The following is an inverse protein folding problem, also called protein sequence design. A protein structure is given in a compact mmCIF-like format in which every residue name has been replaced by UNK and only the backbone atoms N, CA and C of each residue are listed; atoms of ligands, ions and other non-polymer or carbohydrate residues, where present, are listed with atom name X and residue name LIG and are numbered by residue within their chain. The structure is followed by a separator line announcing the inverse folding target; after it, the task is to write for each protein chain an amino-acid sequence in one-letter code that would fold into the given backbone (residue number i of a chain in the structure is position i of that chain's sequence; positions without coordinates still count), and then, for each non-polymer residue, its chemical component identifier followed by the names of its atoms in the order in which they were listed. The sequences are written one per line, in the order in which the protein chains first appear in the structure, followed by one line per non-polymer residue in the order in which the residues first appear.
data_IF_539427786919
#
_entry.id   IF_539427786919
#
_cell.length_a   1.000
_cell.length_b   1.000
_cell.length_c   1.000
_cell.angle_alpha   90.00
_cell.angle_beta   90.00
_cell.angle_gamma   90.00
#
_symmetry.space_group_name_H-M   'P 1'
#
loop_
_entity.id
_entity.type
_entity.pdbx_description
1 polymer ?
#
# COMPACT_ATOMS: atom_id res chain seq x y z
N UNK A 1 -16.94 -4.81 -4.19
CA UNK A 1 -16.36 -5.47 -5.37
C UNK A 1 -15.54 -6.79 -4.15
N UNK A 2 -16.04 -7.97 -4.90
CA UNK A 2 -15.23 -9.02 -4.28
C UNK A 2 -14.04 -9.40 -5.05
N UNK A 3 -13.15 -10.18 -4.50
CA UNK A 3 -11.97 -10.62 -5.04
C UNK A 3 -12.27 -12.27 -5.47
N UNK A 4 -11.96 -12.73 -6.88
CA UNK A 4 -12.61 -14.25 -7.71
C UNK A 4 -11.21 -14.97 -6.87
N UNK A 5 -11.59 -15.91 -7.05
CA UNK A 5 -10.22 -17.32 -6.37
C UNK A 5 -8.77 -16.65 -7.74
N UNK A 6 -9.06 -16.35 -8.87
CA UNK A 6 -8.00 -15.87 -9.79
C UNK A 6 -7.67 -14.61 -9.05
N UNK A 7 -8.36 -13.78 -8.59
CA UNK A 7 -7.78 -12.15 -8.81
C UNK A 7 -6.95 -12.54 -7.53
N UNK A 8 -7.05 -13.48 -6.31
CA UNK A 8 -6.39 -13.42 -5.01
C UNK A 8 -5.02 -14.50 -5.53
N UNK A 9 -5.42 -15.48 -6.33
CA UNK A 9 -4.04 -16.43 -7.38
C UNK A 9 -2.96 -15.18 -7.60
N UNK A 10 -3.55 -14.06 -8.57
CA UNK A 10 -2.63 -13.37 -9.23
C UNK A 10 -1.92 -12.65 -8.36
N UNK A 11 -2.48 -11.79 -6.94
CA UNK A 11 -2.34 -11.33 -5.98
C UNK A 11 -0.88 -11.87 -5.08
N UNK A 12 -1.36 -13.27 -5.09
CA UNK A 12 -0.02 -13.90 -4.10
C UNK A 12 0.33 -13.92 -4.66
N UNK A 13 0.72 -14.52 -6.35
CA UNK A 13 1.62 -15.14 -7.37
C UNK A 13 2.61 -13.83 -7.60
N UNK A 14 1.96 -12.17 -7.90
CA UNK A 14 2.57 -11.25 -8.17
C UNK A 14 3.49 -10.65 -6.77
N UNK A 15 2.80 -10.80 -5.41
CA UNK A 15 3.03 -10.36 -4.42
C UNK A 15 4.76 -11.25 -4.04
N UNK A 16 4.30 -12.78 -3.73
CA UNK A 16 5.75 -13.43 -3.54
C UNK A 16 7.00 -13.08 -4.75
N UNK A 17 6.91 -12.78 -6.01
CA UNK A 17 7.66 -12.41 -6.92
C UNK A 17 7.99 -10.96 -6.91
N UNK A 18 7.48 -10.02 -5.90
CA UNK A 18 8.40 -8.97 -5.58
C UNK A 18 8.90 -8.93 -4.15
N UNK A 19 8.09 -9.66 -3.35
CA UNK A 19 8.96 -10.09 -1.83
C UNK A 19 10.06 -10.67 -1.26
N UNK A 20 10.48 -11.32 -2.39
CA UNK A 20 11.47 -12.42 -2.64
C UNK A 20 13.00 -11.89 -3.44
N UNK A 21 12.95 -10.65 -3.80
CA UNK A 21 14.17 -10.30 -4.36
C UNK A 21 15.48 -9.97 -2.56
N UNK A 22 15.75 -11.47 -2.55
CA UNK A 22 15.90 -11.73 -1.05
C UNK A 22 17.62 -12.12 -0.25
N UNK A 23 18.49 -11.61 -1.66
CA UNK A 23 20.13 -11.79 -1.75
C UNK A 23 20.49 -10.21 -0.84
N UNK A 24 19.60 -9.07 -0.57
CA UNK A 24 19.65 -8.23 -0.34
C UNK A 24 19.37 -8.46 1.64
N UNK A 25 18.94 -8.99 2.17
CA UNK A 25 18.01 -9.70 3.36
C UNK A 25 18.66 -9.44 4.43
N UNK A 26 19.39 -7.67 4.90
CA UNK A 26 19.16 -7.60 5.96
C UNK A 26 17.80 -6.44 6.18
N UNK A 27 17.37 -5.96 5.42
CA UNK A 27 16.52 -4.96 5.82
C UNK A 27 15.58 -4.36 4.04
N UNK A 28 14.72 -5.72 3.75
CA UNK A 28 15.05 -5.15 2.06
C UNK A 28 13.91 -5.52 1.19
N UNK A 29 12.71 -5.69 1.55
CA UNK A 29 11.66 -5.30 0.49
C UNK A 29 11.47 -4.15 -0.07
N UNK A 30 12.84 -3.37 0.88
CA UNK A 30 12.76 -1.68 0.88
C UNK A 30 13.14 -1.45 -0.66
N UNK A 31 14.99 -1.52 -0.71
CA UNK A 31 15.59 -1.09 -1.67
C UNK A 31 15.61 -1.04 -2.80
N UNK A 32 14.53 -1.64 -4.07
CA UNK A 32 14.07 -1.50 -5.20
C UNK A 32 12.74 -0.17 -5.00
N UNK A 33 12.15 -0.40 -3.96
CA UNK A 33 10.91 0.85 -3.94
C UNK A 33 11.38 2.12 -3.15
N UNK A 34 12.47 1.99 -2.28
CA UNK A 34 12.97 2.83 -1.19
C UNK A 34 14.29 3.71 -1.80
N UNK A 35 14.74 2.55 -3.10
CA UNK A 35 15.52 3.69 -3.77
C UNK A 35 15.29 4.79 -4.73
N UNK A 36 14.20 4.54 -5.13
CA UNK A 36 13.49 5.76 -6.64
C UNK A 36 12.35 6.07 -5.82
N UNK A 37 11.52 5.89 -5.33
CA UNK A 37 10.15 6.77 -5.43
C UNK A 37 9.04 5.52 -4.42
N UNK A 38 8.85 5.95 -2.99
CA UNK A 38 7.71 5.25 -2.31
C UNK A 38 6.77 5.54 -2.32
N UNK A 39 5.64 5.20 -2.52
CA UNK A 39 4.41 5.35 -2.74
C UNK A 39 3.64 6.51 -2.25
N UNK A 40 4.14 6.11 -0.76
CA UNK A 40 3.60 7.21 0.12
C UNK A 40 4.35 8.71 -0.10
N UNK A 41 5.28 8.64 -0.95
CA UNK A 41 6.38 9.89 -0.97
C UNK A 41 5.93 10.76 -2.17
N UNK A 42 4.84 9.91 -3.30
CA UNK A 42 4.84 10.11 -4.46
C UNK A 42 3.10 11.08 -3.98
N UNK A 43 2.21 10.43 -2.97
CA UNK A 43 0.85 10.58 -2.64
C UNK A 43 1.36 12.13 -2.06
N UNK A 44 2.53 12.27 -1.41
CA UNK A 44 2.84 13.70 -0.74
C UNK A 44 3.33 15.17 -1.27
N UNK A 45 3.72 14.31 -2.88
CA UNK A 45 3.88 15.52 -3.69
C UNK A 45 3.15 15.79 -4.60
N UNK A 46 2.74 14.70 -5.44
CA UNK A 46 1.44 14.58 -6.11
C UNK A 46 0.03 15.32 -5.56
N UNK A 47 -0.45 15.10 -4.81
CA UNK A 47 -1.37 15.54 -3.61
C UNK A 47 -1.23 15.68 -2.39
N UNK A 48 -0.45 17.27 -2.62
CA UNK A 48 -0.52 18.22 -1.07
C UNK A 48 -1.50 18.17 -0.42
N UNK A 49 -2.54 18.39 -0.35
CA UNK A 49 -3.80 18.00 0.45
C UNK A 49 -3.74 17.00 1.63
N UNK A 50 -3.00 16.10 1.06
CA UNK A 50 -2.47 14.62 2.02
C UNK A 50 -1.11 14.91 3.24
N UNK A 51 -0.68 16.16 3.00
CA UNK A 51 0.00 16.76 3.88
C UNK A 51 -0.34 17.02 5.27
N UNK A 52 -1.75 17.21 5.19
CA UNK A 52 -2.52 17.70 6.53
C UNK A 52 -2.32 16.51 7.79
N UNK A 53 -2.77 15.33 7.28
CA UNK A 53 -2.27 14.39 8.38
C UNK A 53 -0.82 14.36 8.95
N UNK A 54 -0.04 14.84 8.03
CA UNK A 54 1.51 14.33 8.74
C UNK A 54 1.72 15.80 9.16
N UNK A 55 1.42 16.73 9.30
CA UNK A 55 1.65 18.44 9.77
C UNK A 55 2.20 18.43 10.90
N UNK A 56 2.52 17.22 11.78
CA UNK A 56 3.68 16.99 13.20
C UNK A 56 5.01 16.63 13.14
N UNK A 57 5.27 16.24 11.33
CA UNK A 57 6.31 16.22 10.94
C UNK A 57 7.39 17.19 10.81
N UNK A 58 8.48 17.14 11.16
CA UNK A 58 9.30 18.21 11.56
C UNK A 58 9.86 18.56 9.76
N UNK A 59 9.97 17.13 9.15
CA UNK A 59 10.59 17.14 7.71
C UNK A 59 9.45 16.04 6.68
N UNK A 60 8.46 16.67 5.92
CA UNK A 60 7.60 15.79 4.93
C UNK A 60 8.73 15.32 3.98
N UNK A 61 9.75 16.06 3.64
CA UNK A 61 10.39 15.67 2.51
C UNK A 61 10.58 13.69 2.11
N UNK A 62 10.67 13.87 0.85
CA UNK A 62 10.72 12.23 0.22
C UNK A 62 12.04 11.38 1.08
N UNK A 63 13.21 12.00 1.72
CA UNK A 63 14.13 11.54 2.04
C UNK A 63 14.28 11.12 3.28
N UNK A 64 13.31 11.59 4.03
CA UNK A 64 13.40 12.35 5.60
C UNK A 64 12.73 10.66 6.35
N UNK A 65 13.46 10.47 7.25
CA UNK A 65 13.31 9.43 8.41
C UNK A 65 12.02 9.01 8.20
N UNK A 66 11.23 10.06 8.80
CA UNK A 66 10.12 9.78 9.20
C UNK A 66 9.13 9.58 7.77
N UNK A 67 8.73 10.08 6.76
CA UNK A 67 8.43 9.43 5.48
C UNK A 67 8.85 8.23 4.94
N UNK A 68 10.05 7.57 5.31
CA UNK A 68 10.60 6.37 4.93
C UNK A 68 9.83 5.22 6.02
N UNK A 69 10.19 5.80 7.19
CA UNK A 69 9.42 4.87 8.32
C UNK A 69 8.07 4.38 7.71
N UNK A 70 7.24 5.63 8.03
CA UNK A 70 6.13 5.54 7.95
C UNK A 70 5.50 4.44 6.14
N UNK A 71 6.35 5.02 5.31
CA UNK A 71 5.77 4.40 4.17
C UNK A 71 6.42 2.66 4.42
N UNK A 72 6.86 2.38 5.24
CA UNK A 72 7.30 0.74 5.30
C UNK A 72 6.48 0.67 6.26
N UNK A 73 5.75 1.42 7.26
CA UNK A 73 4.51 0.51 7.93
C UNK A 73 2.83 0.93 7.02
N UNK A 74 2.84 1.51 5.83
CA UNK A 74 2.15 1.20 5.31
C UNK A 74 2.31 0.14 4.04
N UNK A 75 3.42 -0.19 3.39
CA UNK A 75 3.55 -1.26 2.85
C UNK A 75 3.85 -3.17 4.18
N UNK A 76 3.79 -2.82 5.47
CA UNK A 76 3.83 -3.91 5.82
C UNK A 76 2.00 -3.97 6.34
N UNK A 77 1.49 -2.93 6.07
CA UNK A 77 -0.04 -3.43 6.39
C UNK A 77 -0.66 -4.21 5.28
N UNK A 78 -0.17 -3.40 3.78
CA UNK A 78 -0.82 -4.01 2.47
C UNK A 78 -0.23 -5.77 2.22
N UNK A 79 1.47 -6.16 3.03
CA UNK A 79 1.17 -7.43 3.00
C UNK A 79 0.80 -8.32 4.25
N UNK A 80 0.60 -7.77 5.12
CA UNK A 80 -0.52 -8.29 6.02
C UNK A 80 -2.08 -8.57 5.26
N UNK A 81 -2.53 -8.03 4.83
CA UNK A 81 -3.70 -7.78 3.73
C UNK A 81 -3.40 -8.93 2.72
N UNK A 82 -2.36 -8.89 2.35
CA UNK A 82 -2.20 -9.87 0.95
C UNK A 82 -1.97 -11.73 1.96
N UNK A 83 -1.20 -11.67 3.03
CA UNK A 83 -1.58 -12.78 4.34
C UNK A 83 -2.73 -13.46 4.24
N UNK A 84 -3.69 -12.58 4.36
CA UNK A 84 -4.97 -12.09 4.85
C UNK A 84 -6.18 -12.01 3.94
N UNK A 85 -5.65 -12.08 2.65
CA UNK A 85 -6.50 -11.98 1.27
C UNK A 85 -7.91 -12.77 1.25
N UNK A 86 -8.26 -14.07 2.08
CA UNK A 86 -9.40 -15.06 2.45
C UNK A 86 -9.96 -13.62 3.15
N UNK A 87 -9.55 -13.42 3.83
CA UNK A 87 -10.75 -12.88 5.04
C UNK A 87 -10.29 -11.20 5.06
N UNK A 88 -10.11 -10.38 4.43
CA UNK A 88 -9.57 -9.25 4.76
C UNK A 88 -10.89 -8.46 5.56
N UNK A 89 -11.68 -8.63 5.84
CA UNK A 89 -13.06 -8.08 6.57
C UNK A 89 -12.19 -7.94 8.31
N UNK A 90 -12.20 -9.36 8.37
CA UNK A 90 -11.81 -10.17 9.51
C UNK A 90 -10.39 -9.41 9.95
N UNK A 91 -9.12 -9.50 9.14
CA UNK A 91 -8.04 -9.29 8.85
C UNK A 91 -7.96 -8.46 9.35
N UNK A 92 -8.47 -7.13 8.54
CA UNK A 92 -7.86 -5.69 8.93
C UNK A 92 -9.14 -4.69 9.84
N UNK A 93 -9.52 -5.67 10.90
CA UNK A 93 -10.70 -4.69 12.09
C UNK A 93 -9.93 -3.80 13.02
N UNK A 94 -8.41 -3.71 13.07
CA UNK A 94 -7.83 -2.99 14.16
C UNK A 94 -7.27 -2.03 13.22
N UNK A 95 -7.10 -2.27 11.90
CA UNK A 95 -6.49 -1.48 10.93
C UNK A 95 -7.38 -0.01 10.52
N UNK A 96 -8.68 -0.78 10.55
CA UNK A 96 -9.83 0.05 9.96
C UNK A 96 -10.47 0.95 11.38
N UNK A 97 -10.47 0.00 12.38
CA UNK A 97 -10.80 1.30 14.17
C UNK A 97 -9.56 2.00 13.63
N UNK A 98 -8.54 1.89 13.60
CA UNK A 98 -7.18 3.24 13.86
C UNK A 98 -7.52 4.04 13.02
N UNK A 99 -7.81 3.61 11.50
CA UNK A 99 -8.53 4.80 10.65
C UNK A 99 -9.40 5.62 10.79
N UNK A 100 -10.76 4.69 11.30
CA UNK A 100 -11.50 5.81 11.29
C UNK A 100 -11.92 6.46 12.53
N UNK A 101 -11.45 5.98 13.63
CA UNK A 101 -11.60 6.68 14.91
C UNK A 101 -10.36 7.52 15.38
N UNK A 102 -9.51 6.50 15.41
CA UNK A 102 -8.44 7.44 16.36
C UNK A 102 -7.67 8.61 15.21
N UNK A 103 -7.35 8.31 14.05
CA UNK A 103 -6.60 9.20 12.94
C UNK A 103 -7.41 10.03 12.38
N UNK A 104 -8.93 9.77 12.10
CA UNK A 104 -10.27 9.95 11.51
C UNK A 104 -9.37 10.39 9.25
N UNK A 105 -8.81 9.59 9.06
CA UNK A 105 -8.58 9.88 7.57
C UNK A 105 -9.93 9.95 7.33
N UNK A 106 -9.77 10.82 5.92
CA UNK A 106 -10.46 10.86 5.03
C UNK A 106 -10.36 9.54 3.80
N UNK A 107 -11.61 9.02 3.19
CA UNK A 107 -11.70 8.11 2.80
C UNK A 107 -11.52 8.29 1.55
N UNK A 108 -11.39 9.18 0.65
CA UNK A 108 -10.95 10.00 -0.78
C UNK A 108 -9.48 9.47 -0.65
N UNK A 109 -8.32 10.14 0.45
CA UNK A 109 -7.22 9.50 0.55
C UNK A 109 -6.81 8.43 0.36
N UNK A 110 -7.39 7.58 0.72
CA UNK A 110 -6.95 5.96 0.75
C UNK A 110 -7.07 5.39 -1.20
N UNK A 111 -7.98 6.34 -1.55
CA UNK A 111 -8.24 5.86 -3.42
C UNK A 111 -6.35 6.73 -4.11
N UNK A 112 -6.10 7.40 -3.25
CA UNK A 112 -5.35 8.26 -3.87
C UNK A 112 -3.58 7.31 -3.50
N UNK A 113 -3.61 7.18 -2.28
CA UNK A 113 -2.54 6.05 -1.64
C UNK A 113 -3.02 5.29 -2.96
N UNK A 114 -3.79 4.14 -2.50
CA UNK A 114 -4.14 2.83 -4.15
C UNK A 114 -3.37 3.10 -5.09
N UNK A 115 -3.58 4.23 -6.14
CA UNK A 115 -3.54 4.58 -6.98
C UNK A 115 -2.03 5.14 -6.97
N UNK A 116 -1.30 5.39 -6.31
CA UNK A 116 0.04 5.51 -6.08
C UNK A 116 1.23 4.35 -5.94
N UNK A 117 0.70 3.27 -5.38
CA UNK A 117 0.49 2.10 -5.25
C UNK A 117 1.27 1.09 -6.85
N UNK A 118 0.66 1.06 -7.26
CA UNK A 118 0.06 0.91 -8.74
C UNK A 118 0.85 1.35 -9.73
N UNK A 119 0.97 2.73 -9.88
CA UNK A 119 2.05 3.42 -9.92
C UNK A 119 3.27 2.84 -10.02
N UNK A 120 3.94 2.82 -8.82
CA UNK A 120 5.22 2.34 -8.43
C UNK A 120 5.36 0.91 -8.85
N UNK A 121 4.30 0.30 -8.54
CA UNK A 121 4.93 -1.25 -9.27
C UNK A 121 4.60 -1.40 -10.31
N UNK A 122 4.24 -0.42 -11.50
CA UNK A 122 4.27 -0.18 -12.86
C UNK A 122 5.55 -0.26 -13.56
N UNK A 123 6.21 1.01 -12.49
CA UNK A 123 7.45 1.70 -12.58
C UNK A 123 8.08 0.74 -12.47
N UNK A 124 8.36 -0.14 -11.31
CA UNK A 124 9.39 -0.89 -10.43
C UNK A 124 9.15 -2.22 -11.31
N UNK A 125 8.25 -2.61 -11.81
CA UNK A 125 8.44 -4.00 -12.07
C UNK A 125 7.64 -4.59 -13.42
N UNK A 126 8.21 -3.48 -14.54
CA UNK A 126 7.21 -2.93 -15.89
C UNK A 126 7.07 -4.50 -16.68
N UNK A 127 7.60 -5.27 -16.69
CA UNK A 127 7.48 -6.55 -17.39
C UNK A 127 6.63 -7.77 -16.41
N UNK A 128 6.67 -7.42 -15.46
CA UNK A 128 5.76 -8.43 -13.99
C UNK A 128 4.48 -7.95 -13.97
N UNK A 129 3.68 -6.43 -14.37
CA UNK A 129 2.75 -5.75 -14.09
C UNK A 129 2.03 -5.71 -14.99
N UNK A 130 1.75 -7.00 -15.49
CA UNK A 130 0.90 -7.04 -16.53
C UNK A 130 -0.51 -6.41 -16.54
N UNK A 131 -1.54 -6.13 -17.78
CA UNK A 131 -3.13 -6.04 -17.38
C UNK A 131 -3.60 -6.54 -16.42
N UNK A 132 -3.42 -8.06 -16.41
CA UNK A 132 -4.53 -8.78 -15.51
C UNK A 132 -3.60 -9.03 -14.18
N UNK A 133 -2.17 -8.28 -13.87
CA UNK A 133 -1.97 -8.32 -12.73
C UNK A 133 -2.30 -6.63 -11.99
N UNK A 134 -2.30 -5.67 -12.74
CA UNK A 134 -2.59 -4.35 -12.76
C UNK A 134 -4.57 -4.60 -12.27
N UNK A 135 -5.17 -5.50 -12.32
CA UNK A 135 -6.82 -5.86 -12.94
C UNK A 135 -7.07 -6.58 -11.28
N UNK A 136 -6.03 -7.46 -10.82
CA UNK A 136 -6.12 -7.97 -9.28
C UNK A 136 -5.61 -7.04 -8.62
N UNK A 137 -4.49 -6.32 -8.45
CA UNK A 137 -3.78 -5.67 -7.59
C UNK A 137 -4.71 -4.16 -7.48
N UNK A 138 -5.30 -3.43 -7.97
CA UNK A 138 -6.42 -2.48 -8.34
C UNK A 138 -7.75 -2.90 -7.17
N UNK A 139 -8.10 -4.37 -8.16
CA UNK A 139 -9.46 -4.76 -7.19
C UNK A 139 -9.05 -5.34 -5.14
N UNK A 140 -8.11 -6.14 -5.13
CA UNK A 140 -7.37 -5.95 -4.35
C UNK A 140 -6.94 -4.39 -3.20
N UNK A 141 -6.77 -4.01 -3.58
CA UNK A 141 -6.12 -2.34 -2.59
C UNK A 141 -7.51 -2.20 -2.60
N UNK A 142 -8.61 -1.88 -3.71
CA UNK A 142 -9.91 -1.38 -3.20
C UNK A 142 -10.56 -1.99 -2.31
N UNK A 143 -10.40 -3.01 -1.99
CA UNK A 143 -11.05 -3.67 -1.33
C UNK A 143 -10.22 -3.67 0.18
N UNK A 144 -9.07 -3.72 0.65
CA UNK A 144 -8.58 -3.09 1.31
C UNK A 144 -8.73 -1.42 1.74
N UNK A 145 -8.69 -0.99 1.15
CA UNK A 145 -8.90 0.67 1.71
C UNK A 145 -10.58 1.15 1.60
N UNK A 146 -11.14 -0.14 0.99
CA UNK A 146 -12.71 0.31 1.79
C UNK A 146 -13.59 -0.26 2.76
N UNK A 147 -12.36 -1.50 3.10
CA UNK A 147 -12.41 -2.46 4.54
C UNK A 147 -11.71 -1.58 5.94
N UNK A 148 -10.53 -0.87 5.17
CA UNK A 148 -10.00 0.42 6.91
C UNK A 148 -11.48 1.40 6.50
N UNK A 149 -11.87 1.34 6.34
CA UNK A 149 -13.43 2.70 6.27
C UNK A 149 -14.25 2.07 6.71
N UNK A 150 -14.96 0.99 6.77
CA UNK A 150 -15.65 -0.10 7.26
C UNK A 150 -15.71 0.19 8.99
N UNK A 151 -15.93 1.22 9.32
CA UNK A 151 -16.99 1.52 10.73
C UNK A 151 -18.36 0.74 10.72
N UNK A 152 -18.25 -0.71 11.05
CA UNK A 152 -19.65 -1.46 11.13
C UNK A 152 -19.37 -2.28 9.92
#
# INVERSE_FOLDING_TARGET
MNLTAKDKNTVRTFWAKISTNAEDIGTDFCLKIKSFFPPFFRMLVVYPQTKTYFSHWKDPSPSSAPVKKHGATVMAGVADAVAKIDDLRAGLLSLSELHAFTLRVDPANFKVLSHNILVVLAISFPNDFTPEVHVAMDKFLSAVFHLSLMST
#
